data_IF_218004447645
#
_entry.id   IF_218004447645
#
_cell.length_a   1.000
_cell.length_b   1.000
_cell.length_c   1.000
_cell.angle_alpha   90.00
_cell.angle_beta   90.00
_cell.angle_gamma   90.00
#
_symmetry.space_group_name_H-M   'P 1'
#
loop_
_entity.id
_entity.type
_entity.pdbx_description
1 polymer ?
#
# COMPACT_ATOMS: atom_id res chain seq x y z
N UNK A 1 -13.03 -4.74 -1.74
CA UNK A 1 -13.04 -4.65 -0.58
C UNK A 1 -11.65 -4.11 -0.08
N UNK A 2 -11.15 -2.97 0.27
CA UNK A 2 -9.91 -3.10 0.96
C UNK A 2 -9.46 -3.66 2.33
N UNK A 3 -8.43 -4.48 2.14
CA UNK A 3 -7.76 -5.55 3.67
C UNK A 3 -6.75 -4.31 4.20
N UNK A 4 -6.88 -4.43 5.25
CA UNK A 4 -5.78 -3.92 6.11
C UNK A 4 -4.35 -4.73 6.01
N UNK A 5 -3.11 -4.51 5.36
CA UNK A 5 -1.90 -5.07 5.47
C UNK A 5 -1.04 -4.85 6.94
N UNK A 6 -0.62 -4.25 7.61
CA UNK A 6 -0.44 -3.30 8.77
C UNK A 6 -0.25 -1.90 8.74
N UNK A 7 0.57 -2.09 10.23
CA UNK A 7 0.39 -0.42 10.68
C UNK A 7 1.87 -0.53 11.06
N UNK A 8 3.37 0.51 10.60
CA UNK A 8 4.03 0.37 10.83
C UNK A 8 4.20 2.14 11.25
N UNK A 9 4.83 2.43 12.56
CA UNK A 9 5.30 3.43 12.51
C UNK A 9 4.79 4.87 12.25
N UNK A 10 3.45 4.43 12.65
CA UNK A 10 2.24 5.84 12.30
C UNK A 10 1.64 5.14 11.40
N UNK A 11 2.41 4.45 9.94
CA UNK A 11 1.52 4.63 8.43
C UNK A 11 0.75 3.03 8.44
N UNK A 12 -0.42 3.00 8.22
CA UNK A 12 -1.36 2.16 8.09
C UNK A 12 -1.32 1.94 6.41
N UNK A 13 -0.92 0.56 6.38
CA UNK A 13 -0.78 -0.32 4.75
C UNK A 13 -1.92 -1.04 4.33
N UNK A 14 -3.20 -0.55 3.28
CA UNK A 14 -3.89 -1.09 3.10
C UNK A 14 -3.94 -1.58 1.37
N UNK A 15 -4.65 -2.81 1.05
CA UNK A 15 -4.36 -2.83 -0.50
C UNK A 15 -5.93 -3.67 -0.89
N UNK A 16 -5.76 -3.57 -2.18
CA UNK A 16 -6.58 -4.40 -2.80
C UNK A 16 -6.34 -5.08 -3.92
N UNK A 17 -7.06 -5.75 -4.62
CA UNK A 17 -6.49 -6.64 -6.20
C UNK A 17 -5.16 -5.41 -6.74
N UNK A 18 -6.01 -4.22 -6.76
CA UNK A 18 -5.47 -3.88 -7.90
C UNK A 18 -4.13 -2.21 -7.19
N UNK A 19 -4.95 -2.24 -5.85
CA UNK A 19 -3.72 -0.87 -5.50
C UNK A 19 -3.45 -1.25 -4.14
N UNK A 20 -2.67 -0.42 -3.67
CA UNK A 20 -1.54 -0.29 -2.12
C UNK A 20 -2.29 0.99 -1.95
N UNK A 21 -2.78 1.39 -0.42
CA UNK A 21 -2.34 2.70 0.31
C UNK A 21 -1.67 2.79 1.50
N UNK A 22 -0.90 3.57 1.54
CA UNK A 22 -0.04 4.25 2.42
C UNK A 22 -0.60 4.89 3.11
N UNK A 23 -1.26 5.15 4.25
CA UNK A 23 -2.08 6.75 4.99
C UNK A 23 -1.08 6.65 5.95
N UNK A 24 -0.54 8.10 6.46
CA UNK A 24 0.23 8.90 7.69
C UNK A 24 -1.28 8.97 8.98
N UNK A 25 -0.98 7.68 9.61
CA UNK A 25 -2.52 7.81 10.78
C UNK A 25 -2.14 9.46 11.85
N UNK A 26 -1.06 10.20 11.74
CA UNK A 26 -1.12 11.46 12.36
C UNK A 26 -1.00 12.71 11.95
N UNK A 27 -0.86 12.48 10.50
CA UNK A 27 -1.44 13.51 9.28
C UNK A 27 -2.58 13.73 8.16
N UNK A 28 -3.14 12.43 8.37
CA UNK A 28 -3.95 11.85 7.18
C UNK A 28 -3.90 11.74 6.08
N UNK A 29 -2.56 12.07 5.52
CA UNK A 29 -1.94 12.71 4.24
C UNK A 29 -1.84 10.97 3.92
N UNK A 30 -2.19 10.76 2.96
CA UNK A 30 -2.08 9.15 1.85
C UNK A 30 -1.42 9.47 0.67
N UNK A 31 -1.11 8.16 0.19
CA UNK A 31 -0.84 7.97 -1.13
C UNK A 31 -1.25 6.75 -1.60
N UNK A 32 -2.02 6.44 -3.08
CA UNK A 32 -2.74 5.29 -3.15
C UNK A 32 -1.78 5.18 -4.53
N UNK A 33 -1.12 4.21 -4.60
CA UNK A 33 -0.24 4.07 -5.46
C UNK A 33 -1.01 2.09 -6.71
N UNK A 34 -0.92 2.15 -7.69
CA UNK A 34 -0.93 0.97 -8.82
C UNK A 34 -0.27 0.05 -8.38
N UNK A 35 -0.07 -1.78 -8.81
CA UNK A 35 0.67 -2.35 -8.60
C UNK A 35 2.10 -2.06 -8.97
N UNK A 36 1.88 -1.41 -10.23
CA UNK A 36 3.71 -1.27 -10.42
C UNK A 36 4.19 -0.10 -9.69
N UNK A 37 3.41 0.21 -8.99
CA UNK A 37 4.38 2.13 -8.14
C UNK A 37 3.66 3.09 -9.00
N UNK A 38 2.58 3.30 -9.92
CA UNK A 38 2.08 4.53 -10.58
C UNK A 38 1.50 5.16 -9.35
N UNK A 39 1.28 6.62 -9.11
CA UNK A 39 0.59 6.97 -8.58
C UNK A 39 -0.86 7.84 -9.03
N UNK A 40 -1.91 7.02 -8.03
CA UNK A 40 -3.13 7.26 -8.21
C UNK A 40 -3.67 8.82 -7.71
N UNK A 41 -3.18 8.88 -6.61
CA UNK A 41 -3.90 9.89 -6.06
C UNK A 41 -2.31 10.14 -4.82
N UNK A 42 -1.93 11.25 -4.61
CA UNK A 42 -1.19 11.81 -3.12
C UNK A 42 -1.48 13.06 -2.35
N UNK A 43 -1.51 13.19 -1.25
CA UNK A 43 -1.30 14.50 -0.61
C UNK A 43 -0.30 15.02 0.19
N UNK A 44 1.11 13.49 -0.25
CA UNK A 44 2.65 13.80 0.13
C UNK A 44 2.94 14.92 -0.77
N UNK A 45 4.18 14.93 -0.47
CA UNK A 45 5.14 15.83 -1.43
C UNK A 45 5.75 14.91 -2.28
N UNK A 46 6.43 15.71 -3.19
CA UNK A 46 7.15 14.06 -4.42
C UNK A 46 8.33 13.67 -3.35
N UNK A 47 9.25 13.96 -2.71
CA UNK A 47 9.74 13.62 -1.67
C UNK A 47 9.56 11.89 -1.22
N UNK A 48 8.32 12.09 -0.16
CA UNK A 48 7.27 10.75 0.04
C UNK A 48 6.71 9.94 -0.59
N UNK A 49 6.51 10.76 -2.01
CA UNK A 49 5.51 10.05 -3.08
C UNK A 49 6.96 9.13 -3.78
N UNK A 50 7.86 8.99 -4.07
CA UNK A 50 9.76 8.38 -3.98
C UNK A 50 9.48 7.50 -2.97
N UNK A 51 9.64 7.93 -1.90
CA UNK A 51 9.86 6.93 -0.79
C UNK A 51 8.87 5.59 -0.69
N UNK A 52 7.27 5.91 -0.60
CA UNK A 52 6.43 5.19 -0.89
C UNK A 52 6.37 4.06 -1.65
N UNK A 53 6.55 5.13 -3.41
CA UNK A 53 7.24 3.64 -4.45
C UNK A 53 7.56 3.36 -4.74
N UNK A 54 9.30 3.64 -3.99
CA UNK A 54 10.49 2.55 -3.70
C UNK A 54 10.15 1.60 -2.23
N UNK A 55 9.35 1.80 -1.15
CA UNK A 55 8.94 1.07 -0.54
C UNK A 55 7.88 0.12 -1.58
N UNK A 56 7.13 0.40 -1.64
CA UNK A 56 6.60 -0.64 -2.54
C UNK A 56 6.90 -1.69 -3.11
N UNK A 57 8.02 -1.32 -3.89
CA UNK A 57 8.69 -1.93 -4.64
C UNK A 57 9.51 -2.91 -3.94
N UNK A 58 9.90 -2.77 -2.52
CA UNK A 58 10.28 -4.10 -1.79
C UNK A 58 9.03 -4.83 -1.21
N UNK A 59 8.03 -4.38 -0.84
CA UNK A 59 7.04 -5.15 -0.02
C UNK A 59 6.02 -5.49 -1.11
N UNK A 60 5.91 -5.60 -2.39
CA UNK A 60 4.92 -6.11 -2.98
C UNK A 60 5.27 -7.68 -3.52
N UNK A 61 6.31 -8.26 -3.33
CA UNK A 61 6.35 -10.00 -3.08
C UNK A 61 5.61 -10.26 -2.02
N UNK A 62 5.37 -9.25 -0.65
CA UNK A 62 5.16 -10.21 0.85
C UNK A 62 3.71 -9.96 0.42
N UNK A 63 3.30 -8.34 -0.14
CA UNK A 63 1.72 -8.21 -0.85
C UNK A 63 1.05 -9.59 -1.52
N UNK A 64 1.81 -9.94 -2.70
CA UNK A 64 1.39 -10.68 -3.52
C UNK A 64 1.23 -11.68 -2.52
N UNK A 65 1.75 -12.57 -1.64
CA UNK A 65 1.95 -13.71 -0.80
C UNK A 65 0.50 -13.55 0.11
N UNK A 66 0.33 -12.46 0.62
CA UNK A 66 -0.97 -12.27 1.30
C UNK A 66 -2.28 -12.41 0.38
N UNK A 67 -2.16 -11.69 -1.12
CA UNK A 67 -3.70 -11.94 -1.85
C UNK A 67 -3.53 -13.55 -2.26
N UNK A 68 -2.49 -14.38 -2.47
CA UNK A 68 -3.02 -15.43 -2.61
C UNK A 68 -3.09 -16.21 -1.42
N UNK A 69 -2.84 -16.07 -0.11
CA UNK A 69 -3.43 -16.59 1.07
C UNK A 69 -4.86 -16.22 1.00
N UNK A 70 -5.25 -15.49 0.58
CA UNK A 70 -6.67 -14.64 0.55
C UNK A 70 -7.75 -15.49 -0.55
N UNK A 71 -6.99 -15.44 -1.57
CA UNK A 71 -7.66 -16.16 -2.29
C UNK A 71 -7.91 -17.70 -2.29
N UNK A 72 -6.96 -18.47 -1.51
CA UNK A 72 -7.28 -19.97 -0.82
C UNK A 72 -8.01 -19.81 0.32
N UNK A 73 -7.80 -19.05 0.70
CA UNK A 73 -9.61 -19.09 1.73
C UNK A 73 -10.38 -18.96 1.37
N UNK A 74 -11.06 -17.86 0.34
CA UNK A 74 -12.12 -17.87 -0.56
C UNK A 74 -12.39 -19.06 -1.37
N UNK A 75 -11.72 -19.84 -1.68
CA UNK A 75 -11.64 -21.06 -2.44
C UNK A 75 -12.57 -22.64 -1.59
#
# INVERSE_FOLDING_TARGET
>A
MRKEFCEKDGILITYTEDDICFEDCKTAESILLKNDGSIIHSNFDDEKNKYFQDYLKKLYPVITTFRNLDSLETA
#
